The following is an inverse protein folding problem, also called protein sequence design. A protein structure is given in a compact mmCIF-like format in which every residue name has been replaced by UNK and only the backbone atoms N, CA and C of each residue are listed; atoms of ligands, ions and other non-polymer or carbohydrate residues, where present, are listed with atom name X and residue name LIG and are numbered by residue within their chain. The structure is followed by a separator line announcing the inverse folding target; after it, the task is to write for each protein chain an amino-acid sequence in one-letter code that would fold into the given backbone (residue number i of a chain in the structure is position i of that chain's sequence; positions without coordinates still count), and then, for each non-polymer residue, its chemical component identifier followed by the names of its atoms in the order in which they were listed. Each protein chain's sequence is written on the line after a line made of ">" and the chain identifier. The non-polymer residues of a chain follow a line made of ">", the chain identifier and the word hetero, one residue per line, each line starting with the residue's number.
data_IF_168473634324
#
_entry.id   IF_168473634324
#
_cell.length_a   1.000
_cell.length_b   1.000
_cell.length_c   1.000
_cell.angle_alpha   90.00
_cell.angle_beta   90.00
_cell.angle_gamma   90.00
#
_symmetry.space_group_name_H-M   'P 1'
#
loop_
_entity.id
_entity.type
_entity.pdbx_description
1 polymer ?
#
# COMPACT_ATOMS: atom_id res chain seq x y z
N UNK A 1 -20.46 13.90 -14.83
CA UNK A 1 -20.20 13.99 -13.33
C UNK A 1 -19.45 12.68 -12.38
N UNK A 2 -19.83 11.68 -13.22
CA UNK A 2 -19.69 10.00 -12.79
C UNK A 2 -18.38 9.66 -12.34
N UNK A 3 -17.52 9.69 -12.85
CA UNK A 3 -16.11 9.53 -12.75
C UNK A 3 -15.30 9.70 -11.42
N UNK A 4 -15.65 10.70 -10.84
CA UNK A 4 -15.52 11.06 -9.49
C UNK A 4 -16.48 10.56 -8.42
N UNK A 5 -17.47 9.91 -8.79
CA UNK A 5 -18.22 8.43 -7.68
C UNK A 5 -17.78 7.22 -7.88
N UNK A 6 -17.00 7.09 -9.11
CA UNK A 6 -16.78 5.76 -9.22
C UNK A 6 -15.11 5.58 -8.39
N UNK A 7 -14.57 6.53 -8.45
CA UNK A 7 -13.07 7.00 -7.84
C UNK A 7 -13.74 6.47 -6.36
N UNK A 8 -14.31 7.22 -6.10
CA UNK A 8 -15.00 7.44 -4.47
C UNK A 8 -14.89 5.67 -4.14
N UNK A 9 -16.59 5.20 -4.51
CA UNK A 9 -16.78 4.04 -4.28
C UNK A 9 -15.63 2.71 -4.22
N UNK A 10 -15.02 3.23 -4.98
CA UNK A 10 -13.52 1.81 -5.40
C UNK A 10 -12.45 2.29 -4.10
N UNK A 11 -12.57 3.87 -3.67
CA UNK A 11 -11.34 3.40 -2.13
C UNK A 11 -12.14 3.15 -0.94
N UNK A 12 -13.33 3.18 -1.03
CA UNK A 12 -14.18 2.86 0.19
C UNK A 12 -14.21 1.44 0.20
N UNK A 13 -14.39 0.57 -1.03
CA UNK A 13 -13.96 -0.99 -1.12
C UNK A 13 -12.95 -1.65 -0.81
N UNK A 14 -12.03 -0.82 -1.18
CA UNK A 14 -10.42 -1.38 -0.42
C UNK A 14 -9.68 -1.21 0.80
N UNK A 15 -10.33 0.08 1.62
CA UNK A 15 -10.63 0.68 2.71
C UNK A 15 -11.12 -0.30 3.68
N UNK A 16 -12.28 -1.06 3.33
CA UNK A 16 -12.89 -1.73 4.10
C UNK A 16 -12.28 -3.17 3.84
N UNK A 17 -11.53 -3.70 2.95
CA UNK A 17 -11.00 -4.79 2.80
C UNK A 17 -9.79 -4.70 3.35
N UNK A 18 -8.62 -3.53 3.53
CA UNK A 18 -7.68 -3.36 4.03
C UNK A 18 -7.87 -3.42 5.70
N UNK A 19 -8.91 -2.85 6.13
CA UNK A 19 -9.23 -2.67 7.43
C UNK A 19 -9.44 -4.21 7.70
N UNK A 20 -10.52 -4.95 7.10
CA UNK A 20 -10.92 -6.03 7.18
C UNK A 20 -9.39 -7.65 7.52
N UNK A 21 -8.38 -6.98 6.86
CA UNK A 21 -7.46 -7.62 6.41
C UNK A 21 -6.29 -7.46 7.49
N UNK A 22 -6.08 -6.47 7.86
CA UNK A 22 -5.19 -5.65 9.12
C UNK A 22 -5.57 -6.23 9.97
N UNK A 23 -6.98 -6.44 10.54
CA UNK A 23 -7.48 -6.77 11.75
C UNK A 23 -7.32 -7.95 12.07
N UNK A 24 -8.07 -8.68 10.44
CA UNK A 24 -7.51 -10.38 11.07
C UNK A 24 -6.75 -10.99 11.20
N UNK A 25 -5.34 -10.52 10.40
CA UNK A 25 -3.87 -11.05 10.75
C UNK A 25 -3.76 -10.55 12.14
N UNK A 26 -3.69 -9.30 12.62
CA UNK A 26 -3.27 -8.83 13.50
C UNK A 26 -3.95 -9.42 15.05
N UNK A 27 -5.24 -9.33 14.80
CA UNK A 27 -5.91 -9.79 16.08
C UNK A 27 -6.36 -8.86 16.55
N UNK A 28 -6.25 -7.63 16.21
CA UNK A 28 -6.41 -6.49 16.62
C UNK A 28 -7.54 -5.24 15.75
N UNK A 29 -8.20 -4.42 17.03
CA UNK A 29 -9.49 -3.46 15.99
C UNK A 29 -8.47 -2.25 15.69
N UNK A 30 -9.01 -1.57 14.58
CA UNK A 30 -8.94 -0.25 14.28
C UNK A 30 -9.25 0.73 15.33
N UNK A 31 -8.59 1.08 17.05
CA UNK A 31 -9.13 1.84 17.68
C UNK A 31 -10.18 3.00 17.12
N UNK A 32 -10.96 3.10 16.01
CA UNK A 32 -11.15 4.71 15.63
C UNK A 32 -11.92 4.38 13.89
N UNK A 33 -13.14 4.86 13.90
CA UNK A 33 -13.87 4.72 12.26
C UNK A 33 -12.83 5.32 11.41
N UNK A 34 -12.12 6.39 11.52
CA UNK A 34 -10.90 7.08 10.92
C UNK A 34 -9.73 6.45 10.30
N UNK A 35 -9.51 5.86 9.08
CA UNK A 35 -8.30 5.39 8.84
C UNK A 35 -7.15 5.47 9.08
N UNK A 36 -6.50 7.35 9.32
CA UNK A 36 -5.71 8.37 9.42
C UNK A 36 -5.11 7.63 10.43
N UNK A 37 -6.32 8.07 11.58
CA UNK A 37 -5.93 8.12 13.33
C UNK A 37 -6.20 6.88 13.94
N UNK A 38 -6.53 5.01 13.39
CA UNK A 38 -5.83 4.17 13.34
C UNK A 38 -4.59 3.79 13.00
N UNK A 39 -4.01 3.97 12.48
CA UNK A 39 -2.94 3.99 11.21
C UNK A 39 -1.74 5.14 11.54
N UNK A 40 -1.98 6.36 11.91
CA UNK A 40 -0.94 7.67 12.36
C UNK A 40 0.22 6.74 13.50
N UNK A 41 -0.25 6.43 14.58
CA UNK A 41 0.64 5.88 15.43
C UNK A 41 1.78 4.58 14.84
N UNK A 42 1.13 4.42 14.21
CA UNK A 42 2.34 2.72 13.49
C UNK A 42 2.23 1.59 13.96
N UNK A 43 1.97 1.22 15.08
CA UNK A 43 2.07 -0.08 15.89
C UNK A 43 1.27 -0.95 14.95
N UNK A 44 -0.12 -0.67 14.42
CA UNK A 44 -0.44 -1.75 14.21
C UNK A 44 -0.16 -2.37 12.81
N UNK A 45 0.49 -1.51 12.40
CA UNK A 45 1.19 -1.60 11.24
C UNK A 45 2.56 -2.60 10.71
N UNK A 46 3.34 -2.29 12.28
CA UNK A 46 4.53 -2.92 12.68
C UNK A 46 3.93 -4.28 13.26
N UNK A 47 2.78 -4.21 13.67
CA UNK A 47 2.00 -5.55 14.15
C UNK A 47 2.22 -6.27 13.26
N UNK A 48 1.17 -5.82 11.93
CA UNK A 48 1.47 -6.26 10.75
C UNK A 48 1.95 -7.36 10.15
N UNK A 49 3.67 -6.79 10.18
CA UNK A 49 4.85 -6.97 9.90
C UNK A 49 5.36 -8.22 10.38
N UNK A 50 5.11 -8.25 11.88
CA UNK A 50 5.48 -9.14 12.76
C UNK A 50 5.08 -10.46 12.34
N UNK A 51 2.82 -10.42 12.29
CA UNK A 51 2.30 -11.79 11.99
C UNK A 51 2.70 -11.71 10.78
N UNK A 52 3.11 -11.50 9.23
CA UNK A 52 3.16 -12.01 8.24
C UNK A 52 4.59 -12.27 8.83
N UNK A 53 5.70 -12.17 9.04
CA UNK A 53 6.98 -12.42 9.03
C UNK A 53 7.89 -11.78 10.35
N UNK A 54 7.50 -12.92 11.32
CA UNK A 54 7.89 -12.50 13.28
C UNK A 54 9.17 -12.33 12.94
N UNK A 55 9.67 -11.44 14.26
CA UNK A 55 11.19 -10.58 14.38
C UNK A 55 11.36 -9.93 13.33
N UNK A 56 10.67 -9.27 12.38
CA UNK A 56 11.13 -8.75 11.19
C UNK A 56 11.43 -7.03 12.01
N UNK A 57 10.40 -6.58 12.80
CA UNK A 57 10.33 -5.25 13.70
C UNK A 57 10.58 -5.90 15.29
N UNK A 58 11.75 -5.62 15.53
CA UNK A 58 12.41 -5.92 16.93
C UNK A 58 11.89 -5.14 18.11
N UNK A 59 11.56 -3.58 17.80
CA UNK A 59 10.99 -2.51 18.78
C UNK A 59 9.84 -2.14 18.10
N UNK A 60 8.74 -1.54 19.35
CA UNK A 60 7.75 -0.68 18.28
C UNK A 60 7.42 0.34 19.51
N UNK A 61 7.59 1.67 19.61
CA UNK A 61 7.81 3.01 20.15
C UNK A 61 6.16 3.31 20.46
N UNK A 62 5.70 2.85 21.96
CA UNK A 62 4.51 2.83 22.55
C UNK A 62 3.91 4.62 22.65
N UNK A 63 4.66 5.37 23.63
CA UNK A 63 4.74 6.18 23.52
C UNK A 63 3.34 7.42 22.75
N UNK A 64 2.70 7.92 23.55
CA UNK A 64 1.41 8.56 22.70
C UNK A 64 2.08 9.91 22.09
N UNK A 65 3.06 9.77 21.30
CA UNK A 65 3.25 11.15 20.35
C UNK A 65 3.78 10.98 19.09
N UNK A 66 3.74 12.34 18.39
CA UNK A 66 3.79 12.17 17.06
C UNK A 66 5.01 11.82 16.32
N UNK A 67 5.88 12.03 17.24
CA UNK A 67 7.20 11.50 16.75
C UNK A 67 7.61 10.03 17.18
N UNK A 68 6.64 9.71 17.97
CA UNK A 68 6.89 8.13 18.03
C UNK A 68 6.01 7.47 17.12
N UNK A 69 4.94 7.72 16.36
CA UNK A 69 4.52 7.66 15.24
C UNK A 69 4.72 7.44 13.86
N UNK A 70 5.65 8.41 14.24
CA UNK A 70 6.20 8.79 13.00
C UNK A 70 7.66 8.07 12.49
N UNK A 71 8.45 7.74 13.83
CA UNK A 71 9.70 6.06 14.15
C UNK A 71 9.09 5.30 13.62
N UNK A 72 7.55 4.52 14.06
CA UNK A 72 6.99 3.17 13.96
C UNK A 72 6.66 3.08 12.33
N UNK A 73 5.87 4.10 11.55
CA UNK A 73 5.72 4.49 10.35
C UNK A 73 7.04 4.02 9.12
N UNK A 74 8.20 4.60 9.64
CA UNK A 74 9.78 4.22 9.24
C UNK A 74 10.15 3.40 9.11
N UNK A 75 9.76 2.28 10.43
CA UNK A 75 10.26 1.28 10.85
C UNK A 75 9.38 0.06 10.01
N UNK A 76 8.02 0.99 10.26
CA UNK A 76 7.23 -0.48 9.01
C UNK A 76 7.45 -0.45 7.67
N UNK A 77 7.94 0.74 6.95
CA UNK A 77 8.17 0.82 5.66
C UNK A 77 9.43 0.64 5.34
N UNK A 78 11.14 0.56 6.25
CA UNK A 78 11.57 -0.04 6.16
C UNK A 78 11.97 -1.74 5.93
N UNK A 79 11.08 -2.22 6.53
CA UNK A 79 10.64 -3.64 6.61
C UNK A 79 9.72 -3.82 5.21
N UNK A 80 8.70 -3.17 5.46
CA UNK A 80 8.47 -4.12 3.70
C UNK A 80 9.32 -3.65 2.60
N UNK A 81 10.40 -3.06 2.91
CA UNK A 81 11.48 -3.12 1.73
C UNK A 81 12.65 -4.25 1.92
N UNK A 82 12.23 -4.86 3.60
CA UNK A 82 12.97 -6.06 3.59
C UNK A 82 12.22 -7.36 3.55
N UNK A 83 10.98 -7.05 3.24
CA UNK A 83 10.23 -7.98 2.90
C UNK A 83 10.15 -8.58 1.02
N UNK A 84 11.00 -6.97 0.78
CA UNK A 84 10.80 -6.92 -1.01
C UNK A 84 9.78 -6.04 -1.98
N UNK A 85 9.46 -5.45 -1.39
CA UNK A 85 8.92 -4.04 -1.83
C UNK A 85 9.73 -3.34 -2.24
N UNK A 86 8.91 -2.51 -3.40
CA UNK A 86 10.42 -1.69 -3.84
C UNK A 86 9.71 -0.38 -3.40
N UNK A 87 10.68 0.84 -3.74
CA UNK A 87 10.62 1.99 -3.09
C UNK A 87 9.36 2.26 -3.68
N UNK A 88 8.74 2.69 -4.88
CA UNK A 88 7.54 3.35 -5.69
C UNK A 88 6.05 2.32 -5.61
N UNK A 89 6.07 1.68 -4.26
CA UNK A 89 5.40 0.60 -3.59
C UNK A 89 5.07 1.23 -2.48
N UNK A 90 5.93 2.24 -1.71
CA UNK A 90 5.88 2.59 -0.17
C UNK A 90 5.30 3.60 -0.54
N UNK A 91 4.14 4.00 0.32
CA UNK A 91 3.60 5.05 1.35
C UNK A 91 4.74 6.29 1.34
N UNK A 92 5.12 7.77 1.62
CA UNK A 92 5.61 8.51 2.39
C UNK A 92 4.78 8.81 3.49
N UNK A 93 5.21 8.93 5.13
CA UNK A 93 4.97 8.83 6.31
C UNK A 93 3.84 10.29 6.47
N UNK A 94 3.85 10.83 5.50
CA UNK A 94 3.10 12.30 5.62
C UNK A 94 2.13 11.98 4.51
N UNK A 95 1.97 10.91 3.86
CA UNK A 95 0.67 10.82 3.01
C UNK A 95 -0.46 10.20 3.88
N UNK A 96 -0.08 10.16 5.44
CA UNK A 96 -1.29 10.06 6.13
C UNK A 96 -1.69 10.81 6.65
N UNK A 97 -1.05 12.14 6.01
CA UNK A 97 -1.43 13.38 6.98
C UNK A 97 -2.98 13.98 6.06
N UNK A 98 -2.73 13.82 4.28
CA UNK A 98 -3.57 14.08 3.38
C UNK A 98 -4.75 12.97 3.28
N UNK A 99 -5.99 13.68 3.20
CA UNK A 99 -6.77 12.83 2.62
C UNK A 99 -6.93 11.81 1.27
N UNK A 100 -6.12 13.09 0.01
CA UNK A 100 -5.67 12.19 -1.12
C UNK A 100 -4.83 11.57 -1.41
N UNK A 101 -3.64 11.32 -0.01
CA UNK A 101 -2.71 10.21 -0.43
C UNK A 101 -3.06 9.28 0.49
N UNK A 102 -4.31 9.13 1.14
CA UNK A 102 -4.78 7.99 1.57
C UNK A 102 -4.57 6.77 0.59
N UNK A 103 -4.78 7.31 -0.55
CA UNK A 103 -4.71 6.08 -1.86
C UNK A 103 -3.37 5.37 -1.67
N UNK A 104 -2.26 5.92 -1.67
CA UNK A 104 -1.29 5.44 -1.44
C UNK A 104 -0.81 4.25 -0.50
N UNK A 105 -1.11 4.71 0.52
CA UNK A 105 -1.34 3.74 1.77
C UNK A 105 -1.92 2.54 1.43
N UNK A 106 -3.27 2.56 0.75
CA UNK A 106 -3.88 1.02 0.20
C UNK A 106 -2.77 0.54 -0.78
N UNK A 107 -2.23 1.29 -1.78
CA UNK A 107 -1.47 0.83 -2.50
C UNK A 107 -0.71 -0.63 -2.07
N UNK A 108 0.41 0.42 -1.01
CA UNK A 108 1.83 -0.43 0.09
C UNK A 108 0.78 -1.42 0.43
N UNK A 109 -0.28 -1.21 1.31
CA UNK A 109 -1.30 -2.46 2.27
C UNK A 109 -1.55 -3.26 0.84
N UNK A 110 -2.12 -3.01 -0.68
CA UNK A 110 -1.88 -3.96 -1.69
C UNK A 110 -1.02 -5.21 -1.66
N UNK A 111 0.43 -4.17 -1.62
CA UNK A 111 1.77 -4.60 -2.02
C UNK A 111 1.97 -5.83 -1.14
N UNK A 112 1.71 -5.28 0.12
CA UNK A 112 2.42 -5.74 1.23
C UNK A 112 1.57 -7.31 1.09
N UNK A 113 -0.06 -7.42 1.20
CA UNK A 113 -0.42 -8.23 0.94
C UNK A 113 -0.67 -9.67 0.22
N UNK A 114 0.06 -8.94 -1.55
CA UNK A 114 1.00 -9.91 -2.10
C UNK A 114 1.78 -10.55 -1.77
N UNK A 115 2.72 -10.04 -0.55
CA UNK A 115 3.65 -10.78 -0.70
C UNK A 115 3.55 -11.37 0.59
N UNK A 116 2.82 -10.76 1.57
CA UNK A 116 2.68 -12.17 2.51
C UNK A 116 1.80 -13.35 1.76
N UNK A 117 1.38 -13.45 0.78
CA UNK A 117 0.65 -14.60 0.37
C UNK A 117 1.57 -15.79 -0.43
N UNK A 118 3.10 -14.88 -0.86
CA UNK A 118 4.15 -15.75 -1.37
C UNK A 118 4.87 -16.19 -0.19
N UNK A 119 4.92 -15.90 0.75
CA UNK A 119 6.06 -15.98 1.90
C UNK A 119 5.31 -17.36 2.68
N UNK A 120 6.13 -18.62 2.65
CA UNK A 120 5.71 -19.99 3.15
C UNK A 120 5.08 -20.03 4.57
N UNK A 121 5.66 -18.91 5.28
CA UNK A 121 5.81 -19.29 6.89
C UNK A 121 3.83 -17.89 6.97
N UNK A 122 3.64 -17.86 6.24
CA UNK A 122 2.39 -17.28 6.17
C UNK A 122 1.32 -17.89 6.24
N UNK A 123 0.25 -17.67 7.73
CA UNK A 123 -0.89 -18.99 7.82
C UNK A 123 -2.19 -17.68 7.99
N UNK A 124 -1.89 -16.59 7.75
CA UNK A 124 -3.29 -15.64 7.70
C UNK A 124 -3.80 -16.11 6.77
N UNK A 125 -5.61 -14.76 7.11
CA UNK A 125 -6.11 -14.55 6.16
C UNK A 125 -5.68 -14.01 4.73
N UNK A 126 -6.07 -14.15 3.80
CA UNK A 126 -5.44 -13.52 2.74
C UNK A 126 -6.58 -12.17 2.19
N UNK A 127 -6.10 -11.05 1.45
CA UNK A 127 -6.59 -10.18 0.96
C UNK A 127 -7.07 -10.52 0.01
N UNK A 128 -8.27 -9.96 -0.55
CA UNK A 128 -8.86 -9.98 -1.56
C UNK A 128 -8.51 -9.05 -2.03
N UNK A 129 -7.88 -9.05 -3.45
CA UNK A 129 -7.22 -8.10 -4.41
C UNK A 129 -8.42 -7.39 -5.35
N UNK A 130 -9.59 -8.15 -5.79
CA UNK A 130 -10.69 -7.69 -6.19
C UNK A 130 -11.34 -6.15 -5.74
N UNK A 131 -10.87 -6.03 -4.52
CA UNK A 131 -11.41 -4.71 -3.66
C UNK A 131 -10.86 -3.89 -3.88
N UNK A 132 -9.26 -4.05 -4.40
CA UNK A 132 -8.37 -2.86 -4.88
C UNK A 132 -9.01 -2.67 -6.32
N UNK A 133 -9.54 -2.97 -7.10
CA UNK A 133 -9.74 -3.21 -8.64
C UNK A 133 -9.92 -1.69 -9.36
N UNK A 134 -10.95 -0.93 -8.75
CA UNK A 134 -11.10 0.29 -8.23
C UNK A 134 -10.34 1.38 -8.20
N UNK A 135 -9.15 0.96 -7.33
CA UNK A 135 -8.13 2.27 -6.76
C UNK A 135 -6.93 1.73 -7.64
N UNK A 136 -6.78 0.73 -7.89
CA UNK A 136 -5.81 0.51 -9.47
C UNK A 136 -5.76 0.84 -10.87
N UNK A 137 -7.54 0.59 -10.77
CA UNK A 137 -7.78 0.95 -12.62
C UNK A 137 -7.65 2.98 -12.74
N UNK A 138 -7.73 2.85 -11.65
CA UNK A 138 -7.90 4.81 -11.45
C UNK A 138 -6.29 4.67 -11.46
N UNK A 139 -5.56 4.53 -10.98
CA UNK A 139 -3.49 4.59 -10.32
C UNK A 139 -3.27 4.74 -11.56
N UNK A 140 -3.50 3.46 -12.63
CA UNK A 140 -2.93 2.93 -13.89
C UNK A 140 -3.62 3.85 -14.84
N UNK A 141 -4.68 4.50 -15.06
CA UNK A 141 -4.82 4.77 -16.13
C UNK A 141 -4.78 6.28 -15.61
N UNK A 142 -4.21 7.20 -14.56
CA UNK A 142 -3.25 8.29 -14.52
C UNK A 142 -1.84 7.99 -15.05
N UNK A 143 -1.34 6.49 -15.08
CA UNK A 143 0.22 6.42 -15.03
C UNK A 143 0.10 6.10 -16.61
N UNK A 144 -1.07 5.82 -17.15
CA UNK A 144 -1.09 5.37 -18.80
C UNK A 144 -1.19 7.16 -19.27
N UNK A 145 -2.06 7.76 -18.60
CA UNK A 145 -2.24 9.43 -19.11
C UNK A 145 -1.04 9.86 -18.98
N UNK A 146 -0.56 9.86 -18.34
CA UNK A 146 0.76 10.82 -17.95
C UNK A 146 1.78 10.33 -18.72
N UNK A 147 1.79 8.79 -19.32
CA UNK A 147 2.53 9.00 -20.21
C UNK A 147 2.26 9.16 -21.90
N UNK A 148 1.06 9.37 -21.96
CA UNK A 148 0.52 9.61 -23.63
C UNK A 148 0.75 11.30 -23.17
N UNK A 149 1.10 11.97 -22.29
CA UNK A 149 1.02 13.23 -22.47
C UNK A 149 3.27 13.39 -22.50
N UNK A 150 3.79 12.35 -21.55
CA UNK A 150 5.08 12.24 -22.03
C UNK A 150 5.28 12.53 -23.47
N UNK A 151 4.60 11.00 -24.33
CA UNK A 151 4.74 10.78 -25.66
C UNK A 151 4.23 11.87 -26.29
N UNK A 152 3.49 12.38 -26.08
CA UNK A 152 3.03 13.97 -27.14
C UNK A 152 4.20 14.91 -26.87
N UNK A 153 4.85 15.06 -25.94
CA UNK A 153 6.05 16.02 -25.50
C UNK A 153 7.24 15.81 -26.01
N UNK A 154 7.15 14.30 -26.62
CA UNK A 154 8.13 14.13 -27.81
C UNK A 154 9.38 14.02 -27.28
N UNK A 155 9.36 13.26 -25.82
CA UNK A 155 10.69 13.12 -25.12
C UNK A 155 10.82 11.64 -24.41
N UNK A 156 10.68 10.92 -25.24
CA UNK A 156 11.35 9.58 -24.70
C UNK A 156 12.48 8.70 -25.73
N UNK A 157 13.65 8.57 -25.53
CA UNK A 157 14.65 7.67 -25.98
C UNK A 157 13.91 5.90 -26.20
N UNK A 158 14.26 5.41 -26.93
CA UNK A 158 14.02 3.51 -27.15
C UNK A 158 14.08 3.34 -25.96
N UNK A 159 15.23 3.54 -25.28
CA UNK A 159 15.59 2.52 -24.15
C UNK A 159 14.15 2.65 -22.60
N UNK A 160 13.54 3.69 -22.55
CA UNK A 160 12.64 3.65 -21.66
C UNK A 160 11.39 2.91 -21.73
N UNK A 161 11.09 2.59 -23.78
CA UNK A 161 9.37 1.65 -24.34
C UNK A 161 9.99 -0.12 -23.59
N UNK A 162 11.67 -0.11 -23.35
CA UNK A 162 11.97 -1.62 -23.43
C UNK A 162 12.04 -2.03 -22.03
N UNK A 163 12.64 -1.26 -20.83
CA UNK A 163 12.12 -1.19 -19.79
C UNK A 163 10.77 -1.22 -19.08
N UNK A 164 9.85 -0.57 -19.89
CA UNK A 164 8.06 -0.71 -19.68
C UNK A 164 7.93 -1.72 -20.30
N UNK A 165 7.95 -2.54 -21.21
CA UNK A 165 7.84 -4.11 -21.52
C UNK A 165 7.56 -5.42 -20.86
N UNK A 166 8.98 -4.70 -20.23
CA UNK A 166 9.55 -5.91 -19.10
C UNK A 166 8.92 -5.93 -18.11
N UNK A 167 8.49 -4.51 -17.32
CA UNK A 167 7.91 -4.70 -16.07
C UNK A 167 6.45 -4.67 -16.28
N UNK A 168 5.64 -4.83 -17.55
CA UNK A 168 4.43 -5.32 -17.92
C UNK A 168 4.08 -6.91 -17.88
N UNK A 169 5.50 -7.52 -18.75
CA UNK A 169 5.31 -8.82 -18.86
C UNK A 169 5.87 -9.55 -17.67
N UNK A 170 6.29 -9.07 -16.95
CA UNK A 170 6.90 -9.62 -15.28
C UNK A 170 5.61 -9.20 -14.60
N UNK A 171 4.73 -8.91 -14.49
CA UNK A 171 2.87 -8.77 -13.85
C UNK A 171 2.04 -9.58 -14.92
N UNK A 172 2.52 -10.13 -15.62
CA UNK A 172 1.11 -11.12 -16.33
C UNK A 172 1.49 -12.59 -16.32
N UNK A 173 2.71 -12.78 -15.73
CA UNK A 173 2.89 -14.42 -15.48
C UNK A 173 2.95 -14.70 -13.87
N UNK A 174 2.76 -14.27 -12.79
CA UNK A 174 3.02 -14.00 -11.48
C UNK A 174 1.17 -13.46 -10.56
#
# INVERSE_FOLDING_TARGET
>A
MEWREQSSLGCAEAYLEAQRWIEAVTKKTFGSDDFRSALENGILLCDLINKIKPGTIKRINRLPTPIAGLDNLNVFLRACGKLGLKDAQLFHPGDLQDLSSRVTVLITIYWLGRRAQCDQLYDGPYLNFKAFEGLLGTALYKVIHFEWVIISLGTVSSLICAALKQVSYFHMQT
#
